data_IF_245391989365
#
_entry.id   IF_245391989365
#
_cell.length_a   1.000
_cell.length_b   1.000
_cell.length_c   1.000
_cell.angle_alpha   90.00
_cell.angle_beta   90.00
_cell.angle_gamma   90.00
#
_symmetry.space_group_name_H-M   'P 1'
#
loop_
_entity.id
_entity.type
_entity.pdbx_description
1 polymer ?
#
# COMPACT_ATOMS: atom_id res chain seq x y z
N UNK A 1 -18.08 18.01 -12.58
CA UNK A 1 -18.42 16.73 -11.44
C UNK A 1 -17.52 16.33 -10.54
N UNK A 2 -17.85 14.86 -10.10
CA UNK A 2 -17.15 14.26 -8.70
C UNK A 2 -17.01 12.63 -9.22
N UNK A 3 -15.89 12.05 -9.05
CA UNK A 3 -16.18 10.64 -9.63
C UNK A 3 -15.01 10.20 -8.36
N UNK A 4 -15.73 9.17 -7.56
CA UNK A 4 -15.15 8.74 -6.74
C UNK A 4 -14.35 7.31 -6.95
N UNK A 5 -13.29 7.26 -7.03
CA UNK A 5 -12.42 5.60 -7.15
C UNK A 5 -12.26 5.29 -6.27
N UNK A 6 -12.59 3.87 -5.92
CA UNK A 6 -12.45 3.06 -4.25
C UNK A 6 -11.69 2.11 -4.42
N UNK A 7 -10.80 2.21 -2.88
CA UNK A 7 -9.66 1.27 -3.10
C UNK A 7 -10.21 -0.61 -3.19
N UNK A 8 -9.52 -1.51 -3.86
CA UNK A 8 -9.42 -2.79 -4.44
C UNK A 8 -10.70 -3.66 -3.01
N UNK A 9 -9.90 -3.29 -1.97
CA UNK A 9 -10.62 -4.03 -1.14
C UNK A 9 -12.17 -3.24 -0.73
N UNK A 10 -12.69 -2.33 -1.16
CA UNK A 10 -14.02 -1.96 -0.95
C UNK A 10 -15.08 -2.45 -2.05
N UNK A 11 -14.60 -3.01 -3.23
CA UNK A 11 -15.04 -3.27 -4.70
C UNK A 11 -15.24 -4.87 -4.76
N UNK A 12 -13.56 -5.41 -5.04
CA UNK A 12 -13.39 -6.74 -4.74
C UNK A 12 -13.07 -7.86 -3.93
N UNK A 13 -14.68 -8.47 -4.29
CA UNK A 13 -15.10 -9.20 -3.13
C UNK A 13 -13.44 -10.63 -3.09
N UNK A 14 -12.95 -10.91 -3.94
CA UNK A 14 -11.85 -11.78 -3.91
C UNK A 14 -10.65 -11.02 -2.95
N UNK A 15 -10.84 -9.82 -2.98
CA UNK A 15 -9.68 -9.00 -2.02
C UNK A 15 -9.34 -9.92 -0.93
N UNK A 16 -7.88 -10.26 -0.44
CA UNK A 16 -7.84 -11.10 0.74
C UNK A 16 -8.77 -10.43 1.90
N UNK A 17 -9.07 -10.98 3.23
CA UNK A 17 -9.42 -10.07 4.59
C UNK A 17 -8.79 -10.10 5.24
N UNK A 18 -7.92 -9.18 5.73
CA UNK A 18 -7.03 -8.58 6.66
C UNK A 18 -7.37 -9.62 8.04
N UNK A 19 -8.45 -9.82 8.43
CA UNK A 19 -9.12 -11.04 9.30
C UNK A 19 -8.55 -12.36 9.28
N UNK A 20 -8.30 -12.58 8.00
CA UNK A 20 -7.81 -14.06 7.75
C UNK A 20 -6.37 -14.37 8.11
N UNK A 21 -5.90 -13.02 8.12
CA UNK A 21 -4.14 -13.37 8.64
C UNK A 21 -4.20 -12.59 10.39
N UNK A 22 -5.38 -12.34 10.47
CA UNK A 22 -5.42 -11.95 12.37
C UNK A 22 -6.18 -13.13 13.20
N UNK A 23 -6.80 -13.81 12.38
CA UNK A 23 -6.85 -15.11 13.07
C UNK A 23 -6.63 -16.45 12.67
N UNK A 24 -4.98 -16.21 12.23
CA UNK A 24 -3.87 -17.27 12.86
C UNK A 24 -4.25 -17.81 14.65
N UNK A 25 -4.27 -18.95 14.71
CA UNK A 25 -4.88 -19.43 16.33
C UNK A 25 -3.67 -19.56 16.96
N UNK A 26 -2.63 -18.58 16.48
CA UNK A 26 -1.21 -18.72 17.03
C UNK A 26 -1.23 -17.30 18.33
N UNK A 27 -1.56 -17.36 19.28
CA UNK A 27 -1.61 -16.38 20.17
C UNK A 27 -1.02 -15.61 20.28
N UNK A 28 0.34 -16.02 20.24
CA UNK A 28 1.73 -15.65 20.21
C UNK A 28 2.33 -15.15 19.21
N UNK A 29 1.60 -15.40 18.00
CA UNK A 29 2.21 -14.67 16.89
C UNK A 29 2.21 -13.13 16.87
N UNK A 30 3.42 -12.35 16.47
CA UNK A 30 3.67 -10.79 16.41
C UNK A 30 3.79 -10.91 14.93
N UNK A 31 3.03 -10.33 14.19
CA UNK A 31 2.98 -9.82 12.74
C UNK A 31 3.28 -8.70 12.40
N UNK A 32 4.19 -8.30 11.28
CA UNK A 32 4.38 -6.86 10.85
C UNK A 32 3.01 -6.24 10.17
N UNK A 33 2.88 -5.09 10.09
CA UNK A 33 1.87 -4.43 9.29
C UNK A 33 2.76 -3.30 8.13
N UNK A 34 2.48 -3.60 7.29
CA UNK A 34 3.29 -3.02 6.28
C UNK A 34 1.80 -2.18 5.29
N UNK A 35 2.35 -0.51 5.34
CA UNK A 35 1.70 -0.06 4.86
C UNK A 35 1.53 1.09 3.76
N UNK A 36 0.88 0.25 2.45
CA UNK A 36 1.01 1.33 1.87
C UNK A 36 0.07 2.49 1.24
N UNK A 37 -0.12 3.16 0.25
CA UNK A 37 -0.85 4.21 -0.27
C UNK A 37 -2.30 4.21 -0.62
N UNK A 38 -2.43 3.58 -2.02
CA UNK A 38 -3.43 3.38 -2.68
C UNK A 38 -3.16 2.21 -3.55
N UNK A 39 -4.19 1.33 -3.70
CA UNK A 39 -4.51 0.19 -4.88
C UNK A 39 -5.68 0.62 -5.67
N UNK A 40 -6.05 1.24 -6.79
CA UNK A 40 -7.31 1.94 -7.13
C UNK A 40 -8.04 0.48 -8.38
N UNK A 41 -9.44 0.39 -7.93
CA UNK A 41 -10.45 -0.29 -8.09
C UNK A 41 -10.37 0.11 -9.76
N UNK A 42 -10.63 -1.29 -10.67
CA UNK A 42 -10.66 -0.24 -11.83
C UNK A 42 -11.74 -1.47 -12.69
N UNK A 43 -13.01 -1.03 -12.86
CA UNK A 43 -13.94 -1.82 -13.68
C UNK A 43 -13.31 -2.76 -15.27
N UNK A 44 -12.39 -2.61 -15.89
CA UNK A 44 -12.30 -2.70 -16.83
C UNK A 44 -10.97 -4.51 -16.56
N UNK A 45 -11.47 -4.84 -15.67
CA UNK A 45 -10.40 -6.14 -15.28
C UNK A 45 -8.93 -6.15 -14.97
N UNK A 46 -8.21 -4.96 -15.45
CA UNK A 46 -7.26 -4.51 -14.92
C UNK A 46 -6.65 -4.18 -13.98
N UNK A 47 -7.30 -5.38 -13.05
CA UNK A 47 -6.99 -4.79 -11.42
C UNK A 47 -5.74 -5.37 -10.98
N UNK A 48 -5.00 -4.77 -10.17
CA UNK A 48 -3.93 -5.98 -9.38
C UNK A 48 -4.50 -6.60 -8.42
N UNK A 49 -4.21 -7.98 -7.96
CA UNK A 49 -5.19 -9.11 -7.56
C UNK A 49 -4.79 -9.07 -6.07
N UNK A 50 -3.46 -8.35 -5.15
CA UNK A 50 -3.43 -8.38 -4.52
C UNK A 50 -2.39 -6.96 -4.13
N UNK A 51 -2.29 -7.05 -2.93
CA UNK A 51 -1.16 -5.61 -2.71
C UNK A 51 0.11 -5.54 -3.57
N UNK A 52 0.60 -4.38 -3.92
CA UNK A 52 2.31 -4.72 -4.37
C UNK A 52 2.04 -5.43 -5.68
N UNK A 53 0.80 -5.68 -6.46
CA UNK A 53 0.75 -6.73 -7.14
C UNK A 53 0.78 -6.06 -8.89
N UNK A 54 1.39 -4.84 -8.88
CA UNK A 54 1.70 -4.73 -10.48
C UNK A 54 2.52 -5.00 -10.92
N UNK A 55 3.25 -5.54 -12.15
CA UNK A 55 4.50 -5.69 -12.90
C UNK A 55 5.84 -4.83 -12.49
N UNK A 56 5.28 -3.84 -11.75
CA UNK A 56 6.08 -2.52 -12.05
C UNK A 56 6.63 -2.45 -10.32
N UNK A 57 6.18 -3.33 -9.38
CA UNK A 57 6.51 -3.34 -8.36
C UNK A 57 7.36 -4.37 -7.83
N UNK A 58 8.26 -3.66 -6.94
CA UNK A 58 9.29 -4.78 -6.17
C UNK A 58 9.47 -5.42 -5.41
N UNK A 59 8.20 -5.03 -4.46
CA UNK A 59 7.72 -5.15 -3.06
C UNK A 59 7.97 -6.68 -2.79
N UNK A 60 7.30 -7.89 -3.83
CA UNK A 60 7.59 -9.10 -4.04
C UNK A 60 8.63 -9.52 -4.01
N UNK A 61 9.19 -9.13 -5.14
CA UNK A 61 10.84 -9.59 -5.61
C UNK A 61 11.84 -9.26 -4.15
N UNK A 62 11.35 -8.61 -3.55
CA UNK A 62 12.17 -7.73 -2.03
C UNK A 62 11.84 -9.50 -1.22
N UNK A 63 10.50 -9.22 -0.63
CA UNK A 63 10.03 -10.36 0.18
C UNK A 63 10.53 -11.97 -0.15
N UNK A 64 10.84 -12.27 -1.51
CA UNK A 64 10.90 -12.98 -1.78
C UNK A 64 12.79 -13.58 -1.49
N UNK A 65 13.82 -12.40 -2.03
CA UNK A 65 15.09 -12.80 -1.86
C UNK A 65 15.05 -12.85 0.17
N UNK A 66 14.30 -11.77 0.95
CA UNK A 66 14.60 -11.90 2.24
C UNK A 66 14.29 -13.59 2.63
N UNK A 67 13.19 -13.70 2.53
CA UNK A 67 12.81 -15.33 2.99
C UNK A 67 13.36 -16.35 2.64
N UNK A 68 14.51 -16.27 1.58
CA UNK A 68 15.28 -17.11 0.94
C UNK A 68 14.88 -18.22 0.02
N UNK A 69 13.93 -17.93 -0.77
CA UNK A 69 12.89 -18.24 -1.70
C UNK A 69 13.84 -17.46 -2.98
N UNK A 70 14.88 -18.29 -3.63
CA UNK A 70 15.86 -17.64 -4.54
C UNK A 70 15.78 -17.58 -6.00
N UNK A 71 14.26 -17.57 -6.36
CA UNK A 71 13.90 -18.34 -7.56
C UNK A 71 13.62 -16.05 -7.53
N UNK A 72 14.46 -15.99 -8.47
CA UNK A 72 14.37 -14.46 -8.67
C UNK A 72 13.06 -14.27 -10.32
N UNK A 73 12.61 -15.18 -10.77
CA UNK A 73 11.82 -15.29 -12.00
C UNK A 73 10.26 -15.51 -11.09
N UNK A 74 10.33 -16.16 -10.08
CA UNK A 74 9.14 -16.42 -9.33
C UNK A 74 7.83 -15.13 -9.28
N UNK A 75 8.46 -13.52 -9.40
CA UNK A 75 7.90 -12.71 -9.12
C UNK A 75 7.89 -11.45 -10.14
N UNK A 76 8.48 -12.26 -11.24
CA UNK A 76 8.83 -11.01 -12.37
C UNK A 76 7.87 -11.37 -13.88
N UNK A 77 7.24 -12.07 -13.82
CA UNK A 77 6.37 -12.50 -14.65
C UNK A 77 5.52 -11.57 -15.15
N UNK A 78 5.47 -11.01 -16.04
CA UNK A 78 4.22 -10.15 -16.85
C UNK A 78 2.86 -10.48 -16.66
N UNK A 79 2.72 -11.67 -16.80
CA UNK A 79 1.47 -12.11 -16.31
C UNK A 79 1.56 -12.70 -14.67
N UNK A 80 0.42 -11.77 -14.08
CA UNK A 80 0.23 -12.43 -12.76
C UNK A 80 -0.55 -13.77 -12.91
N UNK A 81 0.08 -14.82 -12.60
CA UNK A 81 -0.84 -15.77 -12.54
C UNK A 81 -1.41 -15.90 -11.34
N UNK A 82 -2.55 -17.13 -11.89
CA UNK A 82 -3.52 -17.77 -9.91
C UNK A 82 -2.46 -18.18 -9.10
N UNK A 83 -1.59 -18.78 -9.90
CA UNK A 83 -0.67 -19.59 -8.79
C UNK A 83 0.49 -18.01 -7.72
N UNK A 84 0.43 -17.27 -8.53
CA UNK A 84 1.54 -16.44 -8.40
C UNK A 84 0.77 -15.35 -6.63
N UNK A 85 -0.62 -15.24 -6.93
CA UNK A 85 -1.45 -14.89 -5.93
C UNK A 85 -1.55 -15.34 -4.48
N UNK A 86 -1.81 -17.11 -5.08
CA UNK A 86 -1.34 -17.90 -3.69
C UNK A 86 -0.77 -18.03 -3.20
N UNK A 87 0.89 -18.05 -3.66
CA UNK A 87 2.34 -17.66 -3.55
C UNK A 87 2.65 -16.65 -2.45
N UNK A 88 2.47 -15.63 -3.14
CA UNK A 88 2.18 -14.49 -2.03
C UNK A 88 1.45 -14.30 -0.81
N UNK A 89 0.13 -14.84 -0.95
CA UNK A 89 -0.89 -15.18 0.34
C UNK A 89 0.05 -15.93 1.28
N UNK A 90 0.78 -17.42 0.58
CA UNK A 90 1.33 -17.91 1.58
C UNK A 90 2.57 -17.32 2.18
N UNK A 91 3.31 -16.73 1.47
CA UNK A 91 4.98 -15.62 1.92
C UNK A 91 4.28 -14.68 2.91
N UNK A 92 2.71 -14.11 2.49
CA UNK A 92 2.64 -13.53 4.10
C UNK A 92 2.54 -14.13 4.94
N UNK A 93 1.51 -15.21 4.83
CA UNK A 93 1.49 -16.08 6.37
C UNK A 93 2.80 -16.45 6.91
N UNK A 94 3.57 -16.93 6.13
CA UNK A 94 4.64 -17.82 6.50
C UNK A 94 5.84 -16.45 7.06
N UNK A 95 5.52 -15.64 6.87
CA UNK A 95 6.70 -14.56 7.10
C UNK A 95 6.39 -13.68 8.15
N UNK A 96 4.53 -13.92 8.53
CA UNK A 96 3.85 -12.84 9.34
C UNK A 96 3.44 -11.45 9.27
N UNK A 97 3.31 -11.18 7.83
CA UNK A 97 3.01 -9.63 7.85
C UNK A 97 1.59 -9.83 6.81
N UNK A 98 1.32 -8.56 7.48
CA UNK A 98 -0.10 -8.02 6.38
C UNK A 98 0.17 -6.69 5.91
N UNK A 99 -0.05 -6.67 4.59
CA UNK A 99 -0.62 -5.41 4.04
C UNK A 99 -1.38 -4.84 4.17
N UNK A 100 -1.53 -3.52 4.22
CA UNK A 100 -3.14 -2.65 4.14
C UNK A 100 -2.20 -1.14 3.64
N UNK A 101 -3.57 -0.53 2.63
CA UNK A 101 -3.31 1.17 1.99
C UNK A 101 -3.95 1.58 3.18
N UNK A 102 -3.15 3.16 2.84
CA UNK A 102 -3.46 4.38 4.08
C UNK A 102 -5.06 4.99 2.98
N UNK A 103 -5.67 4.57 1.86
CA UNK A 103 -6.16 5.28 0.65
C UNK A 103 -7.30 4.41 0.77
N UNK A 104 -8.55 4.82 1.57
CA UNK A 104 -9.51 3.96 0.80
C UNK A 104 -10.18 4.49 -0.56
N UNK A 105 -10.22 5.47 -0.58
CA UNK A 105 -10.85 6.46 -1.58
C UNK A 105 -10.11 7.59 -2.39
N UNK A 106 -10.33 7.82 -3.37
CA UNK A 106 -10.18 9.12 -3.67
C UNK A 106 -11.18 9.89 -4.47
N UNK A 107 -12.10 11.15 -4.15
CA UNK A 107 -12.81 12.31 -4.98
C UNK A 107 -12.02 13.18 -5.90
N UNK A 108 -12.40 12.64 -7.33
CA UNK A 108 -11.81 13.63 -8.07
C UNK A 108 -12.27 14.97 -8.46
N UNK A 109 -12.75 15.85 -8.34
CA UNK A 109 -13.56 16.87 -8.97
C UNK A 109 -12.78 18.15 -9.97
N UNK A 110 -13.98 18.46 -10.72
CA UNK A 110 -13.72 19.14 -11.84
C UNK A 110 -14.50 19.02 -13.23
N UNK A 111 -14.12 20.03 -14.32
CA UNK A 111 -14.96 19.47 -15.44
C UNK A 111 -14.99 18.20 -15.88
N UNK A 112 -16.04 17.47 -16.65
CA UNK A 112 -16.24 15.68 -16.26
C UNK A 112 -14.76 15.89 -17.83
N UNK A 113 -14.54 16.45 -18.22
CA UNK A 113 -13.30 16.12 -19.51
C UNK A 113 -12.11 15.28 -18.86
N UNK A 114 -11.90 16.75 -17.78
CA UNK A 114 -10.56 16.98 -17.03
C UNK A 114 -10.12 15.63 -16.12
N UNK A 115 -11.99 15.53 -15.66
CA UNK A 115 -11.58 14.14 -14.33
C UNK A 115 -11.67 12.78 -14.87
N UNK A 116 -12.67 12.92 -16.16
CA UNK A 116 -11.97 11.66 -16.95
C UNK A 116 -10.71 11.28 -17.34
N UNK A 117 -10.23 12.33 -17.67
CA UNK A 117 -9.13 12.04 -18.55
C UNK A 117 -7.76 12.06 -17.34
N UNK A 118 -7.99 12.77 -16.29
CA UNK A 118 -7.18 12.44 -15.06
C UNK A 118 -7.60 10.95 -14.62
N UNK A 119 -8.51 10.18 -14.23
CA UNK A 119 -8.63 9.49 -13.67
C UNK A 119 -8.26 8.32 -14.63
N UNK A 120 -8.39 8.24 -15.61
CA UNK A 120 -7.82 7.02 -17.26
C UNK A 120 -6.20 7.51 -17.08
N UNK A 121 -5.93 8.12 -16.77
CA UNK A 121 -4.17 8.80 -17.56
C UNK A 121 -3.50 8.37 -16.51
N UNK A 122 -3.52 8.74 -15.16
CA UNK A 122 -2.86 8.87 -13.56
C UNK A 122 -3.51 8.22 -12.34
N UNK A 123 -4.91 7.86 -12.66
CA UNK A 123 -5.07 6.38 -11.67
C UNK A 123 -5.06 5.41 -11.69
N UNK A 124 -5.92 5.27 -13.08
CA UNK A 124 -6.29 3.96 -13.60
C UNK A 124 -5.08 2.90 -14.42
N UNK A 125 -4.60 4.02 -15.59
CA UNK A 125 -2.84 3.07 -16.53
C UNK A 125 -1.83 3.61 -15.89
N UNK A 126 -0.88 4.91 -15.26
CA UNK A 126 -0.40 4.96 -15.54
C UNK A 126 -0.53 5.95 -13.63
N UNK A 127 -0.46 4.33 -12.55
CA UNK A 127 -0.70 5.22 -10.67
C UNK A 127 0.52 5.22 -10.62
N UNK A 128 0.77 6.59 -10.15
CA UNK A 128 1.98 7.48 -9.04
C UNK A 128 0.97 7.84 -7.72
N UNK A 129 1.47 7.40 -7.13
CA UNK A 129 1.58 8.12 -6.02
C UNK A 129 1.42 9.69 -6.05
N UNK A 130 2.53 10.39 -6.28
CA UNK A 130 2.59 11.73 -6.26
C UNK A 130 1.49 12.49 -6.63
N UNK A 131 0.87 11.73 -8.13
CA UNK A 131 -0.76 11.69 -8.39
C UNK A 131 -1.40 12.45 -7.37
N UNK A 132 -1.86 11.31 -6.71
CA UNK A 132 -2.98 11.31 -5.76
C UNK A 132 -2.51 12.53 -4.24
N UNK A 133 -1.43 12.45 -4.38
CA UNK A 133 -1.07 13.19 -2.74
C UNK A 133 -1.14 14.29 -2.90
N UNK A 134 -1.36 14.99 -4.14
CA UNK A 134 -1.42 16.38 -4.57
C UNK A 134 -2.54 16.64 -4.41
N UNK A 135 -3.13 17.59 -3.61
CA UNK A 135 -4.00 17.92 -3.60
C UNK A 135 -5.45 18.88 -4.87
N UNK A 136 -4.48 19.29 -5.57
CA UNK A 136 -4.92 20.70 -6.26
C UNK A 136 -3.90 20.74 -7.49
N UNK A 137 -4.43 19.76 -8.91
CA UNK A 137 -3.07 19.99 -10.07
C UNK A 137 -4.12 20.79 -11.01
N UNK A 138 -3.78 21.84 -11.40
CA UNK A 138 -4.02 23.36 -11.94
C UNK A 138 -3.53 22.87 -13.18
N UNK A 139 -2.69 22.56 -13.67
CA UNK A 139 -2.54 21.75 -15.01
C UNK A 139 -3.41 20.73 -15.21
N UNK A 140 -4.18 20.01 -14.71
CA UNK A 140 -5.08 19.03 -15.11
C UNK A 140 -6.34 19.59 -14.33
N UNK A 141 -6.66 21.02 -13.89
CA UNK A 141 -8.02 21.57 -13.77
C UNK A 141 -9.16 20.36 -12.81
N UNK A 142 -8.21 19.52 -11.97
CA UNK A 142 -8.76 18.99 -10.74
C UNK A 142 -7.92 18.77 -9.35
N UNK A 143 -9.37 18.41 -8.47
CA UNK A 143 -9.18 18.65 -6.88
C UNK A 143 -9.32 17.37 -6.67
N UNK A 144 -7.90 17.02 -5.78
CA UNK A 144 -8.28 15.61 -5.20
C UNK A 144 -8.94 15.34 -3.48
N UNK A 145 -9.88 15.02 -3.45
CA UNK A 145 -10.18 14.80 -1.64
C UNK A 145 -9.59 12.94 -1.76
N UNK A 146 -9.57 12.86 -0.07
CA UNK A 146 -9.33 11.29 0.46
C UNK A 146 -9.78 11.04 1.21
N UNK A 147 -10.58 9.59 1.64
CA UNK A 147 -11.01 9.21 2.05
C UNK A 147 -9.66 8.03 2.94
N UNK A 148 -9.49 8.22 4.36
CA UNK A 148 -8.32 7.11 5.05
C UNK A 148 -9.06 5.70 5.56
N UNK A 149 -8.16 5.29 5.85
CA UNK A 149 -8.50 3.87 6.75
C UNK A 149 -7.71 3.68 7.66
N UNK A 150 -7.70 4.97 8.05
CA UNK A 150 -6.72 4.86 9.56
C UNK A 150 -7.31 4.37 10.55
N UNK A 151 -8.43 4.65 11.10
CA UNK A 151 -8.99 3.97 12.17
C UNK A 151 -8.97 2.44 12.18
N UNK A 152 -9.14 1.73 11.01
CA UNK A 152 -8.69 0.75 10.51
C UNK A 152 -7.65 -0.08 10.92
N UNK A 153 -6.23 0.57 10.09
CA UNK A 153 -5.01 0.29 11.15
C UNK A 153 -5.22 0.40 12.75
N UNK A 154 -5.69 1.95 12.88
CA UNK A 154 -5.49 1.58 14.66
C UNK A 154 -6.21 0.59 14.88
N UNK A 155 -7.16 0.05 14.78
CA UNK A 155 -7.74 -0.86 15.02
C UNK A 155 -7.27 -2.26 15.25
N UNK A 156 -6.35 -2.18 14.28
CA UNK A 156 -5.32 -3.68 13.88
C UNK A 156 -4.22 -3.41 14.91
N UNK A 157 -3.89 -2.61 14.74
CA UNK A 157 -2.58 -2.15 15.94
C UNK A 157 -2.57 -2.42 17.34
N UNK A 158 -4.39 -2.17 17.84
CA UNK A 158 -4.57 -2.29 19.40
C UNK A 158 -5.13 -4.04 19.64
N UNK A 159 -5.06 -4.52 18.38
CA UNK A 159 -5.27 -5.94 18.68
C UNK A 159 -4.56 -6.56 19.63
N UNK A 160 -2.92 -5.96 19.99
CA UNK A 160 -1.48 -6.60 20.45
C UNK A 160 -1.38 -7.28 19.54
N UNK A 161 -1.48 -7.74 18.05
CA UNK A 161 -0.61 -8.94 17.59
C UNK A 161 -0.09 -8.47 16.70
N UNK A 162 0.16 -6.94 16.52
CA UNK A 162 1.44 -6.19 15.56
C UNK A 162 2.59 -6.29 16.73
N UNK A 163 3.84 -6.27 15.92
CA UNK A 163 5.38 -5.95 16.87
C UNK A 163 5.58 -4.85 15.79
N UNK A 164 5.74 -4.97 14.98
CA UNK A 164 6.64 -3.42 14.11
C UNK A 164 5.07 -3.02 12.67
N UNK A 165 5.09 -1.50 12.45
CA UNK A 165 4.70 -1.40 11.58
C UNK A 165 5.74 -0.48 10.70
N UNK A 166 5.48 -0.84 9.42
CA UNK A 166 6.14 -0.40 8.20
C UNK A 166 5.56 0.35 7.01
N UNK A 167 5.88 1.46 7.11
CA UNK A 167 4.77 2.72 6.11
C UNK A 167 5.90 2.87 4.89
N UNK A 168 5.62 2.49 3.73
CA UNK A 168 6.67 2.41 2.48
C UNK A 168 6.15 3.49 1.40
N UNK A 169 5.40 4.85 2.37
CA UNK A 169 5.23 5.69 1.09
C UNK A 169 6.29 6.78 0.86
N UNK A 170 7.35 6.24 1.32
CA UNK A 170 8.84 6.79 0.81
C UNK A 170 9.21 8.24 1.45
N UNK A 171 10.28 8.53 1.37
CA UNK A 171 10.63 10.34 2.05
C UNK A 171 10.02 11.61 1.56
N UNK A 172 9.33 11.29 0.57
CA UNK A 172 8.14 12.55 0.18
C UNK A 172 6.91 12.33 0.97
N UNK A 173 6.64 12.21 1.92
CA UNK A 173 5.40 12.41 2.82
C UNK A 173 6.24 13.81 3.57
N UNK A 174 7.53 13.37 4.41
CA UNK A 174 8.60 14.32 5.08
C UNK A 174 8.94 15.70 3.77
N UNK A 175 9.10 15.35 2.86
CA UNK A 175 9.92 16.00 1.73
C UNK A 175 8.84 17.24 1.03
N UNK A 176 7.12 16.60 1.22
CA UNK A 176 6.42 17.27 0.34
C UNK A 176 6.16 18.92 1.19
N UNK A 177 6.53 19.80 0.85
CA UNK A 177 6.35 21.42 0.96
C UNK A 177 4.60 21.44 1.09
N UNK A 178 3.96 20.79 0.11
CA UNK A 178 2.52 20.45 -0.87
C UNK A 178 2.00 19.16 -0.06
N UNK A 179 2.78 18.39 0.60
CA UNK A 179 1.76 17.21 0.92
C UNK A 179 0.79 17.93 1.85
N UNK A 180 -0.42 17.26 1.77
CA UNK A 180 -1.61 18.09 2.63
C UNK A 180 -1.47 17.27 3.59
N UNK A 181 -1.52 18.43 4.66
CA UNK A 181 -1.13 18.09 5.99
C UNK A 181 -1.72 17.28 6.47
N UNK A 182 -2.59 16.87 6.06
CA UNK A 182 -4.03 15.46 6.31
C UNK A 182 -3.04 14.06 6.18
N UNK A 183 -2.46 13.87 4.93
CA UNK A 183 -1.62 12.62 5.12
C UNK A 183 -0.92 12.38 6.22
N UNK A 184 -0.29 13.74 6.81
CA UNK A 184 0.87 13.76 7.87
C UNK A 184 0.45 13.39 8.67
N UNK A 185 -1.40 13.93 8.94
CA UNK A 185 -1.35 13.55 9.90
C UNK A 185 -2.16 12.41 10.51
N UNK A 186 -2.71 11.63 9.44
CA UNK A 186 -3.12 10.16 9.26
C UNK A 186 -1.53 9.44 9.77
N UNK A 187 -0.55 9.93 9.48
CA UNK A 187 0.95 9.00 9.51
C UNK A 187 1.18 9.24 11.15
N UNK A 188 1.14 10.57 11.67
CA UNK A 188 1.49 10.83 12.93
C UNK A 188 0.47 10.66 13.87
N UNK A 189 -0.91 10.26 13.96
CA UNK A 189 -2.06 9.16 14.42
C UNK A 189 -1.29 7.80 14.55
N UNK A 190 -1.08 7.19 13.39
CA UNK A 190 -0.53 5.76 12.96
C UNK A 190 0.58 5.81 14.37
N UNK A 191 1.42 6.47 14.26
CA UNK A 191 2.82 6.66 15.10
C UNK A 191 2.31 6.48 16.33
N UNK A 192 1.84 7.87 16.57
CA UNK A 192 1.59 7.68 18.00
C UNK A 192 0.95 6.95 18.97
N UNK A 193 -0.06 5.97 17.92
CA UNK A 193 -0.72 4.91 18.55
C UNK A 193 0.15 3.52 18.46
N UNK A 194 1.27 3.41 17.96
CA UNK A 194 2.38 2.46 17.76
C UNK A 194 3.18 2.94 18.78
N UNK A 195 3.38 4.14 19.15
CA UNK A 195 4.51 4.72 20.67
C UNK A 195 3.48 4.09 21.74
N UNK A 196 2.72 4.31 21.98
CA UNK A 196 1.61 4.05 23.18
C UNK A 196 1.18 2.38 23.16
N UNK A 197 1.82 1.91 22.47
CA UNK A 197 1.52 0.33 22.56
C UNK A 197 2.91 -0.52 22.32
N UNK A 198 4.30 0.57 22.61
CA UNK A 198 5.51 -0.22 22.20
C UNK A 198 6.06 -1.14 20.82
N UNK A 199 5.18 -0.28 19.93
CA UNK A 199 5.03 -1.10 18.21
C UNK A 199 6.30 -0.56 17.96
N UNK A 200 7.11 -0.82 17.29
CA UNK A 200 8.20 -0.27 16.48
C UNK A 200 7.23 0.16 15.11
N UNK A 201 7.83 1.50 14.77
CA UNK A 201 7.58 1.97 14.04
C UNK A 201 8.47 2.81 12.70
N UNK A 202 8.63 1.77 12.01
CA UNK A 202 9.79 1.96 10.73
C UNK A 202 9.34 2.63 9.82
N UNK A 203 10.22 3.55 9.42
CA UNK A 203 9.87 4.52 7.73
C UNK A 203 10.74 4.10 6.84
N UNK A 204 10.30 4.15 5.88
CA UNK A 204 10.71 3.07 4.37
C UNK A 204 11.07 4.52 3.75
N UNK A 205 12.45 5.13 3.48
CA UNK A 205 12.76 6.01 3.05
C UNK A 205 12.34 6.23 1.29
N UNK A 206 12.05 5.11 0.78
CA UNK A 206 12.00 4.55 -0.67
C UNK A 206 10.52 3.71 -0.43
N UNK A 207 10.17 3.55 -1.72
CA UNK A 207 8.37 2.93 -2.15
C UNK A 207 9.35 1.84 -2.81
N UNK A 208 8.51 0.74 -2.68
CA UNK A 208 8.86 -0.68 -3.40
C UNK A 208 8.72 -0.42 -4.63
N UNK A 209 7.75 0.50 -5.33
CA UNK A 209 7.61 0.89 -6.41
C UNK A 209 8.59 1.33 -7.50
N UNK A 210 9.57 2.30 -6.66
CA UNK A 210 11.03 2.40 -7.37
C UNK A 210 11.96 1.88 -8.03
N UNK A 211 12.06 1.75 -9.24
CA UNK A 211 13.09 1.05 -10.07
C UNK A 211 14.26 1.48 -9.71
N UNK A 212 14.98 2.34 -8.82
CA UNK A 212 16.13 3.09 -8.86
C UNK A 212 17.13 2.01 -7.75
N UNK A 213 18.64 2.37 -8.54
CA UNK A 213 19.50 1.74 -7.00
C UNK A 213 19.73 1.27 -6.33
N UNK A 214 18.31 1.58 -5.54
CA UNK A 214 18.12 1.77 -4.01
C UNK A 214 17.26 0.69 -3.46
N UNK A 215 17.23 -0.22 -4.19
CA UNK A 215 16.38 -1.65 -4.06
C UNK A 215 17.26 -1.91 -2.66
N UNK A 216 18.75 -1.91 -2.37
CA UNK A 216 19.35 -2.73 -1.09
C UNK A 216 18.51 -1.71 -0.16
N UNK A 217 18.33 -1.13 -0.03
CA UNK A 217 17.41 -0.12 1.32
C UNK A 217 16.50 -0.59 1.46
N UNK A 218 15.98 -1.09 0.54
CA UNK A 218 14.02 -1.33 0.94
C UNK A 218 14.48 -2.89 1.37
N UNK A 219 15.54 -4.22 0.65
CA UNK A 219 15.86 -5.13 1.61
C UNK A 219 16.45 -4.82 3.29
N UNK A 220 17.35 -4.14 3.19
CA UNK A 220 17.42 -3.49 4.70
C UNK A 220 16.18 -3.33 5.65
N UNK A 221 15.58 -2.66 5.25
CA UNK A 221 14.33 -2.48 6.05
C UNK A 221 13.19 -3.28 6.27
N UNK A 222 13.33 -4.37 5.41
CA UNK A 222 12.03 -5.75 5.38
C UNK A 222 12.94 -6.18 6.05
N UNK A 223 14.66 -6.59 6.45
CA UNK A 223 14.75 -7.72 7.02
C UNK A 223 14.05 -7.77 8.24
N UNK A 224 13.71 -6.23 8.78
CA UNK A 224 13.50 -6.12 10.12
C UNK A 224 11.54 -7.32 10.23
N UNK A 225 10.70 -7.64 8.88
CA UNK A 225 10.24 -8.70 8.90
C UNK A 225 10.51 -9.67 9.57
N UNK A 226 11.63 -10.38 9.71
CA UNK A 226 11.88 -11.88 9.90
C UNK A 226 11.63 -11.73 11.60
#
# INVERSE_FOLDING_TARGET
MKKTIYHQSEKNTNWPSVNSLLNLNDDDAKITLIIGSFNPYNNSGTNADYYYGRNSNYFWKIISKITENQDDDYYTASEISHVDRLNRKKEALKNKFICLDLIKSIDVNGEEKDVDNFIQNHVLKNFFDSKIFTSIHREKNVIISRAYDTQRIVNIINSKKIKSVIHTLGGRINSLKTSPSELSKEIEIIRNVCNENDIEFIFSSESPSQINVNRLKCVDIYKNIK
#
